data_IF_000648542582
#
_entry.id   IF_000648542582
#
_cell.length_a   1.000
_cell.length_b   1.000
_cell.length_c   1.000
_cell.angle_alpha   90.00
_cell.angle_beta   90.00
_cell.angle_gamma   90.00
#
_symmetry.space_group_name_H-M   'P 1'
#
loop_
_entity.id
_entity.type
_entity.pdbx_description
1 polymer ?
#
# COMPACT_ATOMS: atom_id res chain seq x y z
N UNK A 1 16.89 1.25 22.67
CA UNK A 1 16.50 0.56 21.49
C UNK A 1 15.03 0.63 21.36
N UNK A 2 14.70 1.42 19.82
CA UNK A 2 13.10 1.63 19.82
C UNK A 2 12.59 1.06 19.05
N UNK A 3 11.30 0.69 19.29
CA UNK A 3 10.61 -0.65 18.73
C UNK A 3 10.83 -0.92 17.13
N UNK A 4 11.23 0.56 16.38
CA UNK A 4 11.34 0.89 15.19
C UNK A 4 12.75 0.10 15.02
N UNK A 5 13.88 0.77 15.86
CA UNK A 5 15.24 -0.17 15.21
C UNK A 5 15.45 -2.03 15.60
N UNK A 6 14.31 -2.16 16.78
CA UNK A 6 14.30 -3.46 17.09
C UNK A 6 13.87 -4.33 15.43
N UNK A 7 12.77 -3.69 14.49
CA UNK A 7 12.15 -3.85 13.72
C UNK A 7 13.18 -4.15 12.85
N UNK A 8 13.60 -2.37 12.53
CA UNK A 8 14.58 -2.72 10.99
C UNK A 8 16.08 -4.01 11.34
N UNK A 9 16.83 -3.91 12.97
CA UNK A 9 17.57 -4.85 13.10
C UNK A 9 16.89 -6.66 12.75
N UNK A 10 15.58 -6.72 13.28
CA UNK A 10 15.15 -7.81 12.73
C UNK A 10 14.80 -8.72 11.66
N UNK A 11 14.49 -7.78 10.54
CA UNK A 11 13.99 -7.83 9.21
C UNK A 11 14.84 -8.89 8.82
N UNK A 12 14.66 -10.17 8.54
CA UNK A 12 15.03 -11.38 8.30
C UNK A 12 14.98 -11.44 6.70
N UNK A 13 15.87 -10.70 5.67
CA UNK A 13 15.49 -10.36 3.99
C UNK A 13 15.26 -12.10 3.90
N UNK A 14 15.95 -13.07 4.64
CA UNK A 14 15.39 -14.58 3.76
C UNK A 14 14.17 -14.94 3.93
N UNK A 15 13.67 -14.40 4.52
CA UNK A 15 12.16 -14.54 4.72
C UNK A 15 11.02 -13.80 4.23
N UNK A 16 11.61 -12.63 3.40
CA UNK A 16 10.79 -11.77 2.54
C UNK A 16 10.47 -12.38 1.32
N UNK A 17 9.20 -12.44 0.45
CA UNK A 17 9.42 -13.11 -0.30
C UNK A 17 10.01 -12.39 -1.62
N UNK A 18 10.41 -13.25 -2.39
CA UNK A 18 11.42 -12.62 -4.02
C UNK A 18 10.84 -11.90 -4.38
N UNK A 19 11.94 -11.35 -5.14
CA UNK A 19 12.44 -9.97 -5.57
C UNK A 19 11.57 -8.77 -5.01
N UNK A 20 11.78 -8.71 -3.56
CA UNK A 20 11.38 -7.76 -2.48
C UNK A 20 12.40 -7.18 -2.16
N UNK A 21 12.74 -5.96 -2.02
CA UNK A 21 13.86 -4.99 -2.13
C UNK A 21 13.51 -4.24 -0.16
N UNK A 22 14.34 -4.05 0.22
CA UNK A 22 14.12 -2.95 1.66
C UNK A 22 14.95 -1.87 1.37
N UNK A 23 14.44 -0.19 1.83
CA UNK A 23 14.83 0.46 1.76
C UNK A 23 15.35 1.18 2.83
N UNK A 24 16.03 1.77 3.88
CA UNK A 24 16.23 2.46 4.95
C UNK A 24 16.14 3.75 5.22
N UNK A 25 15.51 4.67 5.01
CA UNK A 25 16.01 6.37 4.99
C UNK A 25 15.41 6.92 6.53
N UNK A 26 16.15 7.03 7.03
CA UNK A 26 15.80 8.17 8.63
C UNK A 26 14.73 7.56 9.41
N UNK A 27 13.42 8.16 8.89
CA UNK A 27 12.45 8.52 9.53
C UNK A 27 11.39 7.14 9.20
N UNK A 28 12.44 6.47 7.64
CA UNK A 28 11.06 4.99 7.58
C UNK A 28 11.95 4.36 6.94
N UNK A 29 11.11 2.62 6.93
CA UNK A 29 11.23 2.03 5.94
C UNK A 29 10.63 1.53 5.04
N UNK A 30 11.04 1.39 3.96
CA UNK A 30 10.23 0.70 2.83
C UNK A 30 10.94 -0.74 2.70
N UNK A 31 9.59 -1.67 2.34
CA UNK A 31 9.75 -3.12 1.84
C UNK A 31 9.11 -2.63 0.38
N UNK A 32 9.62 -3.36 -0.95
CA UNK A 32 8.80 -3.17 -2.44
C UNK A 32 9.33 -4.37 -3.24
N UNK A 33 8.13 -4.76 -4.11
CA UNK A 33 8.57 -5.73 -4.61
C UNK A 33 8.43 -4.63 -6.42
N UNK A 34 9.32 -4.76 -7.48
CA UNK A 34 9.15 -4.53 -8.66
C UNK A 34 8.88 -5.59 -10.12
N UNK A 35 7.94 -4.94 -10.77
CA UNK A 35 7.61 -6.03 -11.98
C UNK A 35 7.83 -5.71 -12.93
N UNK A 36 8.39 -5.86 -13.92
CA UNK A 36 8.75 -5.54 -15.21
C UNK A 36 7.59 -6.21 -16.33
N UNK A 37 7.19 -5.38 -16.60
CA UNK A 37 5.58 -5.52 -17.67
C UNK A 37 6.15 -4.64 -18.92
N UNK A 38 6.31 -5.52 -20.25
CA UNK A 38 6.68 -5.03 -21.24
C UNK A 38 7.54 -3.95 -21.73
N UNK A 39 9.20 -4.71 -20.62
CA UNK A 39 10.10 -3.26 -20.65
C UNK A 39 10.15 -2.08 -19.64
N UNK A 40 9.21 -2.32 -18.99
CA UNK A 40 8.71 -1.03 -18.07
C UNK A 40 8.63 -1.40 -16.78
N UNK A 41 9.55 -1.33 -15.73
CA UNK A 41 9.76 -1.90 -14.58
C UNK A 41 8.43 -0.58 -13.82
N UNK A 42 7.69 -1.70 -13.23
CA UNK A 42 6.79 -0.81 -12.35
C UNK A 42 6.63 -1.81 -10.68
N UNK A 43 6.06 -0.69 -10.27
CA UNK A 43 5.85 -0.85 -8.47
C UNK A 43 4.89 -2.33 -8.72
N UNK A 44 5.18 -3.20 -8.06
CA UNK A 44 4.04 -4.07 -7.86
C UNK A 44 3.32 -4.04 -6.53
N UNK A 45 4.03 -3.83 -5.48
CA UNK A 45 3.51 -4.12 -4.22
C UNK A 45 4.91 -2.95 -3.39
N UNK A 46 4.51 -2.13 -1.89
CA UNK A 46 5.38 -2.05 -1.15
C UNK A 46 4.37 -1.73 0.81
N UNK A 47 5.10 -1.92 1.20
CA UNK A 47 4.89 -1.57 2.85
C UNK A 47 5.76 -0.46 3.36
N UNK A 48 5.31 1.07 3.69
CA UNK A 48 6.11 2.21 4.16
C UNK A 48 5.68 1.86 5.38
N UNK A 49 6.44 2.14 6.20
CA UNK A 49 6.96 1.87 7.66
C UNK A 49 7.48 2.90 8.30
N UNK A 50 6.58 3.56 8.99
CA UNK A 50 6.82 5.25 10.17
C UNK A 50 7.60 4.83 11.33
N UNK A 51 8.35 5.83 11.84
CA UNK A 51 9.04 5.88 13.01
C UNK A 51 8.09 5.17 14.00
N UNK A 52 6.87 5.99 14.49
CA UNK A 52 6.44 5.69 15.02
C UNK A 52 5.64 4.31 14.74
N UNK A 53 5.57 3.61 14.20
CA UNK A 53 5.10 1.86 13.52
C UNK A 53 3.63 2.47 12.71
N UNK A 54 3.15 3.40 12.51
CA UNK A 54 2.68 3.34 11.72
C UNK A 54 2.56 3.20 10.27
N UNK A 55 1.86 3.03 9.53
CA UNK A 55 1.99 2.38 8.02
C UNK A 55 1.50 2.79 6.58
N UNK A 56 1.94 2.72 5.81
CA UNK A 56 0.71 2.71 4.60
C UNK A 56 1.24 1.43 3.66
N UNK A 57 0.46 1.39 2.74
CA UNK A 57 0.49 0.10 1.97
C UNK A 57 0.07 0.14 0.63
N UNK A 58 0.41 -0.08 -0.54
CA UNK A 58 0.49 -0.04 -1.72
C UNK A 58 0.53 -1.38 -2.51
N UNK A 59 -0.63 -1.21 -3.61
CA UNK A 59 -0.45 -2.10 -4.89
C UNK A 59 -0.19 -1.71 -6.29
N UNK A 60 0.67 -1.60 -7.19
CA UNK A 60 0.71 -1.25 -8.42
C UNK A 60 0.49 0.18 -8.24
N UNK A 61 1.22 0.93 -7.53
CA UNK A 61 1.03 2.63 -7.04
C UNK A 61 -0.04 3.21 -6.28
N UNK A 62 -1.26 1.98 -6.56
CA UNK A 62 -2.36 2.57 -5.57
C UNK A 62 -2.35 1.99 -4.16
N UNK A 63 -3.04 3.34 -3.20
CA UNK A 63 -2.73 3.04 -1.59
C UNK A 63 -3.76 1.82 -1.79
N UNK A 64 -3.53 1.19 -0.60
CA UNK A 64 -4.57 -0.32 -0.44
C UNK A 64 -4.99 -0.16 1.15
N UNK A 65 -6.50 -0.12 1.41
CA UNK A 65 -6.79 0.49 2.65
C UNK A 65 -6.53 -0.17 3.41
N UNK A 66 -6.20 0.14 5.13
CA UNK A 66 -5.90 -0.83 6.29
C UNK A 66 -6.85 -1.71 6.11
N UNK A 67 -8.31 -1.43 6.61
CA UNK A 67 -8.84 -2.14 6.43
C UNK A 67 -8.97 -3.90 5.41
N UNK A 68 -8.31 -3.78 4.56
CA UNK A 68 -8.27 -4.66 3.92
C UNK A 68 -6.71 -5.60 4.05
N UNK A 69 -6.26 -5.06 5.15
CA UNK A 69 -5.34 -6.00 5.98
C UNK A 69 -5.52 -6.33 7.64
N UNK A 70 -7.09 -5.76 8.20
CA UNK A 70 -7.15 -5.83 9.48
C UNK A 70 -6.87 -7.42 10.06
N UNK A 71 -7.31 -8.32 9.14
CA UNK A 71 -7.08 -9.37 9.64
C UNK A 71 -5.65 -9.78 9.83
N UNK A 72 -4.77 -9.25 9.46
CA UNK A 72 -3.17 -9.58 9.32
C UNK A 72 -2.82 -8.03 10.70
N UNK A 73 -3.30 -7.09 10.69
CA UNK A 73 -2.60 -6.39 11.66
C UNK A 73 -4.04 -5.67 12.09
N UNK A 74 -4.27 -5.64 13.01
CA UNK A 74 -5.60 -5.20 13.59
C UNK A 74 -5.86 -3.75 14.13
N UNK A 75 -4.23 -3.54 14.52
CA UNK A 75 -3.68 -2.14 14.79
C UNK A 75 -3.19 -1.08 13.64
N UNK A 76 -3.56 0.02 14.26
CA UNK A 76 -3.14 1.38 12.84
C UNK A 76 -1.43 0.79 12.93
N UNK A 77 -1.05 0.46 13.67
CA UNK A 77 0.55 0.28 13.67
C UNK A 77 0.84 -0.66 13.79
N UNK A 78 2.33 -1.15 12.96
CA UNK A 78 2.92 -2.60 13.15
C UNK A 78 3.37 -3.11 14.56
N UNK A 79 2.86 -3.96 14.91
CA UNK A 79 3.93 -4.29 16.26
C UNK A 79 4.92 -5.11 16.38
N UNK A 80 5.27 -6.07 15.14
CA UNK A 80 5.91 -7.67 14.68
C UNK A 80 6.58 -7.33 13.50
N UNK A 81 7.39 -8.16 13.27
CA UNK A 81 8.28 -8.62 11.91
C UNK A 81 6.79 -9.87 10.89
N UNK A 82 6.61 -10.19 11.90
CA UNK A 82 5.12 -11.31 11.00
C UNK A 82 4.60 -10.72 10.46
N UNK A 83 4.03 -9.33 10.94
CA UNK A 83 2.90 -8.59 10.31
C UNK A 83 3.12 -7.91 9.43
N UNK A 84 4.18 -7.26 8.81
CA UNK A 84 4.76 -7.07 8.13
C UNK A 84 5.38 -7.72 7.07
N UNK A 85 5.76 -8.90 6.91
CA UNK A 85 5.93 -10.06 6.71
C UNK A 85 4.51 -10.57 5.45
N UNK A 86 3.48 -10.93 6.43
CA UNK A 86 2.09 -10.74 6.05
C UNK A 86 1.50 -10.02 5.00
N UNK A 87 1.49 -8.75 5.64
CA UNK A 87 1.09 -7.82 5.06
C UNK A 87 1.49 -8.22 3.43
N UNK A 88 2.76 -8.32 3.30
CA UNK A 88 3.66 -8.32 2.31
C UNK A 88 3.23 -9.26 1.17
N UNK A 89 3.14 -10.67 1.75
CA UNK A 89 2.71 -11.82 1.74
C UNK A 89 0.92 -12.10 0.63
N UNK A 90 0.59 -10.87 1.59
CA UNK A 90 -1.06 -11.10 1.30
C UNK A 90 -1.13 -10.07 -0.34
N UNK A 91 -0.01 -9.16 0.11
CA UNK A 91 -0.01 -7.87 -1.34
C UNK A 91 0.18 -8.86 -2.59
N UNK A 92 1.32 -9.19 -2.34
CA UNK A 92 1.90 -10.23 -3.16
C UNK A 92 0.31 -11.26 -4.03
N UNK A 93 -0.10 -11.71 -3.13
CA UNK A 93 -0.92 -12.63 -3.84
C UNK A 93 -2.45 -12.11 -4.30
N UNK A 94 -2.89 -10.84 -3.78
CA UNK A 94 -3.99 -9.65 -3.99
C UNK A 94 -3.84 -9.59 -5.52
N UNK A 95 -4.69 -11.19 -6.18
CA UNK A 95 -4.66 -10.30 -7.70
C UNK A 95 -5.39 -9.12 -7.30
N UNK A 96 -4.77 -8.08 -8.69
CA UNK A 96 -5.35 -6.82 -8.85
C UNK A 96 -6.46 -7.25 -9.77
N UNK A 97 -7.96 -6.89 -8.80
CA UNK A 97 -9.22 -7.95 -9.98
C UNK A 97 -9.59 -6.67 -10.94
N UNK A 98 -8.99 -6.86 -12.23
CA UNK A 98 -9.58 -6.06 -13.38
C UNK A 98 -9.29 -4.81 -13.18
N UNK A 99 -9.17 -3.63 -14.57
CA UNK A 99 -9.41 -2.17 -14.63
C UNK A 99 -10.46 -1.96 -14.09
N UNK A 100 -11.39 -2.58 -14.17
CA UNK A 100 -12.92 -1.77 -13.35
C UNK A 100 -12.79 -1.43 -11.62
N UNK A 101 -11.61 -2.14 -10.96
CA UNK A 101 -11.66 -2.09 -10.04
C UNK A 101 -11.25 -1.30 -9.63
N UNK A 102 -9.71 -0.22 -10.52
CA UNK A 102 -9.38 0.80 -10.26
C UNK A 102 -9.87 1.79 -10.15
N UNK A 103 -11.00 1.93 -11.37
CA UNK A 103 -11.80 3.51 -11.84
C UNK A 103 -12.76 3.18 -10.15
N UNK A 104 -13.26 2.27 -9.59
CA UNK A 104 -14.19 2.21 -8.29
C UNK A 104 -13.01 2.76 -7.55
N UNK A 105 -12.01 2.46 -7.21
CA UNK A 105 -10.67 3.07 -6.40
C UNK A 105 -10.34 4.63 -6.72
N UNK A 106 -10.86 4.95 -7.76
CA UNK A 106 -10.33 6.50 -8.28
C UNK A 106 -11.56 7.13 -8.01
N UNK A 107 -12.67 6.31 -8.39
CA UNK A 107 -14.20 6.91 -7.63
C UNK A 107 -14.16 7.33 -6.24
N UNK A 108 -13.26 6.44 -5.53
CA UNK A 108 -13.69 6.98 -3.81
C UNK A 108 -12.42 7.26 -3.31
N UNK A 109 -11.37 7.72 -4.35
CA UNK A 109 -10.32 8.96 -3.55
C UNK A 109 -10.84 10.23 -4.27
N UNK A 110 -11.62 10.40 -5.46
CA UNK A 110 -12.35 11.47 -5.55
C UNK A 110 -13.09 11.97 -4.36
N UNK A 111 -14.24 10.82 -4.14
CA UNK A 111 -15.23 11.21 -3.01
C UNK A 111 -14.51 11.84 -1.35
N UNK A 112 -13.40 10.76 -1.17
CA UNK A 112 -12.44 11.09 -0.21
C UNK A 112 -12.04 12.60 -0.38
N UNK A 113 -11.65 12.92 -1.13
CA UNK A 113 -10.90 14.49 -1.17
C UNK A 113 -12.20 15.51 -1.29
N UNK A 114 -13.21 15.39 -1.10
CA UNK A 114 -14.31 16.41 -0.71
C UNK A 114 -13.96 17.30 0.15
N UNK A 115 -12.68 17.31 1.24
CA UNK A 115 -12.25 18.11 2.08
C UNK A 115 -11.73 19.58 1.76
N UNK A 116 -12.01 19.93 0.49
CA UNK A 116 -11.26 21.01 -0.15
C UNK A 116 -12.53 21.50 -1.09
N UNK A 117 -12.32 23.37 -1.16
CA UNK A 117 -13.87 23.66 -2.02
C UNK A 117 -13.30 23.20 -3.81
N UNK A 118 -13.11 22.35 -3.91
CA UNK A 118 -13.30 22.24 -5.55
C UNK A 118 -15.01 22.54 -5.73
N UNK A 119 -15.04 22.65 -7.14
CA UNK A 119 -17.12 22.54 -7.12
C UNK A 119 -17.55 21.15 -6.95
N UNK A 120 -17.96 20.43 -6.05
CA UNK A 120 -18.70 19.01 -5.70
C UNK A 120 -18.98 18.61 -7.06
N UNK A 121 -19.33 19.43 -7.74
CA UNK A 121 -20.18 18.94 -9.54
C UNK A 121 -19.34 18.36 -10.13
N UNK A 122 -18.18 18.60 -10.38
CA UNK A 122 -16.76 18.54 -10.94
C UNK A 122 -16.33 17.16 -10.89
N UNK A 123 -16.36 16.84 -9.32
CA UNK A 123 -16.05 15.51 -8.98
C UNK A 123 -17.15 14.67 -9.31
N UNK A 124 -17.96 14.93 -8.79
CA UNK A 124 -19.33 14.11 -8.45
C UNK A 124 -19.54 13.42 -10.34
N UNK A 125 -19.61 14.39 -11.63
CA UNK A 125 -19.37 14.42 -12.61
C UNK A 125 -18.24 13.33 -13.13
N UNK A 126 -16.76 13.65 -12.68
CA UNK A 126 -16.25 12.97 -13.08
C UNK A 126 -16.45 11.22 -12.25
N UNK A 127 -16.55 11.35 -11.32
CA UNK A 127 -17.06 10.16 -10.63
C UNK A 127 -18.28 8.81 -11.55
N UNK A 128 -19.36 9.98 -11.85
CA UNK A 128 -20.30 9.54 -12.75
C UNK A 128 -19.89 9.21 -14.49
N UNK A 129 -18.75 9.87 -14.41
CA UNK A 129 -18.46 9.24 -15.90
C UNK A 129 -17.21 8.24 -15.84
N UNK A 130 -16.96 7.83 -14.60
CA UNK A 130 -15.97 6.62 -14.32
C UNK A 130 -16.84 4.94 -13.85
N UNK A 131 -17.95 5.44 -13.21
CA UNK A 131 -18.49 4.60 -13.38
C UNK A 131 -19.61 3.95 -14.24
N UNK A 132 -19.67 4.33 -15.46
CA UNK A 132 -20.44 4.40 -16.69
C UNK A 132 -19.47 3.71 -17.88
N UNK A 133 -17.86 3.00 -17.59
CA UNK A 133 -16.67 2.75 -18.23
C UNK A 133 -17.01 1.44 -17.59
#
# INVERSE_FOLDING_TARGET
ISSFEKIKDNIDRTCLPEYTHAIYEGDFAISLAISIHSDVPGLSYRIKIYKNLSFDIFSNELPVSKGDVNHICASESVSKFTEIHNILAFLKNKHVTSPSSNISLASKLIQSSQEEPISNAHLEFISQQLDLH
#
